data_IF_186317458900
#
_entry.id   IF_186317458900
#
_cell.length_a   1.000
_cell.length_b   1.000
_cell.length_c   1.000
_cell.angle_alpha   90.00
_cell.angle_beta   90.00
_cell.angle_gamma   90.00
#
_symmetry.space_group_name_H-M   'P 1'
#
loop_
_entity.id
_entity.type
_entity.pdbx_description
1 polymer ?
#
# COMPACT_ATOMS: atom_id res chain seq x y z
N UNK A 1 -0.25 -1.37 1.68
CA UNK A 1 1.60 -0.54 0.68
C UNK A 1 1.32 -0.36 -0.49
N UNK A 2 1.28 0.47 -1.06
CA UNK A 2 1.72 0.57 -2.50
C UNK A 2 2.88 1.40 -2.64
N UNK A 3 3.61 0.57 -3.44
CA UNK A 3 4.90 1.54 -4.51
C UNK A 3 4.89 1.17 -5.91
N UNK A 4 6.08 1.44 -6.26
CA UNK A 4 6.80 1.57 -7.64
C UNK A 4 7.99 1.28 -7.94
N UNK A 5 8.59 0.66 -9.07
CA UNK A 5 9.15 0.28 -9.22
C UNK A 5 10.57 1.65 -9.53
N UNK A 6 9.86 2.55 -10.61
CA UNK A 6 10.37 3.78 -10.79
C UNK A 6 10.20 5.02 -9.59
N UNK A 7 9.83 4.61 -8.35
CA UNK A 7 9.90 6.02 -7.53
C UNK A 7 11.16 6.26 -6.83
N UNK A 8 10.99 7.40 -6.06
CA UNK A 8 11.91 8.83 -6.20
C UNK A 8 13.09 8.24 -5.57
N UNK A 9 14.01 7.86 -6.05
CA UNK A 9 15.72 7.34 -5.67
C UNK A 9 16.12 8.55 -6.12
N UNK A 10 17.34 9.30 -4.90
CA UNK A 10 17.64 10.31 -4.25
C UNK A 10 18.71 10.38 -3.36
N UNK A 11 19.02 11.59 -2.77
CA UNK A 11 19.85 11.85 -1.74
C UNK A 11 19.60 11.40 -0.08
N UNK A 12 18.47 11.11 -0.77
CA UNK A 12 17.43 10.79 0.95
C UNK A 12 17.46 9.23 0.94
N UNK A 13 17.81 8.64 -0.26
CA UNK A 13 17.46 6.93 -0.18
C UNK A 13 16.56 6.68 -0.96
N UNK A 14 16.46 5.38 -1.36
CA UNK A 14 15.51 4.91 -2.46
C UNK A 14 14.32 4.26 -1.90
N UNK A 15 13.18 4.91 -2.55
CA UNK A 15 11.88 4.72 -1.81
C UNK A 15 11.08 3.28 -2.36
N UNK A 16 11.93 2.73 -3.63
CA UNK A 16 11.21 1.64 -3.66
C UNK A 16 12.44 0.72 -3.07
N UNK A 17 13.10 0.66 -2.94
CA UNK A 17 13.99 -0.49 -1.90
C UNK A 17 13.43 -0.10 -0.23
N UNK A 18 13.15 0.80 0.31
CA UNK A 18 12.39 0.97 1.54
C UNK A 18 11.24 0.44 2.04
N UNK A 19 10.46 0.56 0.74
CA UNK A 19 8.78 -0.29 1.24
C UNK A 19 8.96 -1.83 0.95
N UNK A 20 10.49 -2.12 -0.18
CA UNK A 20 10.64 -3.30 0.32
C UNK A 20 10.85 -4.22 1.47
N UNK A 21 11.64 -3.79 1.79
CA UNK A 21 12.65 -3.56 3.41
C UNK A 21 11.25 -3.47 4.17
N UNK A 22 10.40 -2.97 4.17
CA UNK A 22 9.23 -2.53 5.07
C UNK A 22 8.19 -3.50 5.20
N UNK A 23 7.91 -3.90 3.56
CA UNK A 23 7.27 -5.52 3.60
C UNK A 23 7.71 -6.93 3.87
N UNK A 24 9.20 -6.77 3.43
CA UNK A 24 9.69 -8.11 4.34
C UNK A 24 9.38 -7.83 5.88
N UNK A 25 9.57 -7.06 6.22
CA UNK A 25 9.78 -6.55 7.74
C UNK A 25 8.12 -7.25 8.57
N UNK A 26 7.35 -6.75 7.63
CA UNK A 26 6.07 -6.94 8.19
C UNK A 26 5.79 -8.47 8.27
N UNK A 27 6.16 -9.27 6.96
CA UNK A 27 6.03 -11.02 6.66
C UNK A 27 6.49 -11.87 7.66
N UNK A 28 7.61 -11.10 7.89
CA UNK A 28 8.54 -11.69 9.12
C UNK A 28 7.74 -10.99 10.40
N UNK A 29 7.24 -10.63 10.72
CA UNK A 29 6.55 -10.25 11.60
C UNK A 29 4.94 -10.56 12.27
N UNK A 30 4.60 -11.09 11.13
CA UNK A 30 3.18 -11.91 10.75
C UNK A 30 2.06 -10.76 10.77
N UNK A 31 2.63 -9.64 10.47
CA UNK A 31 1.17 -8.93 10.08
C UNK A 31 0.27 -8.96 9.34
N UNK A 32 -0.67 -8.89 9.25
CA UNK A 32 -1.82 -9.02 8.45
C UNK A 32 -1.34 -7.17 7.52
N UNK A 33 -1.05 -7.41 5.91
CA UNK A 33 -0.77 -6.62 5.13
C UNK A 33 -0.69 -6.79 3.57
N UNK A 34 -1.16 -6.14 3.14
CA UNK A 34 -1.42 -6.21 1.50
C UNK A 34 -0.53 -5.49 0.86
N UNK A 35 0.67 -6.02 0.03
CA UNK A 35 1.71 -4.83 -0.59
C UNK A 35 1.21 -5.04 -2.31
N UNK A 36 1.14 -3.89 -2.57
CA UNK A 36 0.62 -3.90 -4.06
C UNK A 36 1.91 -3.12 -4.79
N UNK A 37 2.52 -3.65 -5.89
CA UNK A 37 3.59 -2.97 -6.55
C UNK A 37 3.25 -2.96 -7.97
N UNK A 38 4.32 -1.64 -8.14
CA UNK A 38 3.58 -1.24 -9.90
C UNK A 38 5.29 -0.45 -10.46
N UNK A 39 4.69 -0.39 -11.63
CA UNK A 39 5.93 0.56 -12.54
C UNK A 39 6.23 1.89 -12.26
N UNK A 40 5.14 2.40 -11.86
CA UNK A 40 5.00 3.53 -12.02
C UNK A 40 6.19 4.49 -11.09
N UNK A 41 6.41 5.78 -10.81
CA UNK A 41 7.42 6.87 -10.26
C UNK A 41 6.34 7.44 -9.37
N UNK A 42 6.65 8.34 -8.42
CA UNK A 42 6.35 8.66 -7.56
C UNK A 42 4.85 10.22 -8.14
N UNK A 43 4.16 9.48 -8.41
CA UNK A 43 2.91 10.79 -8.74
C UNK A 43 1.41 9.73 -7.98
N UNK A 44 0.21 10.36 -8.26
CA UNK A 44 -0.62 9.99 -7.85
C UNK A 44 -1.73 8.65 -8.78
N UNK A 45 -1.07 8.30 -9.88
CA UNK A 45 -1.66 7.73 -10.70
C UNK A 45 -2.19 6.51 -10.32
N UNK A 46 -1.16 5.39 -9.54
CA UNK A 46 -1.23 4.13 -9.33
C UNK A 46 -1.80 4.26 -7.86
N UNK A 47 -1.39 4.88 -7.14
CA UNK A 47 -2.13 4.85 -5.39
C UNK A 47 -3.36 5.28 -5.95
N UNK A 48 -4.35 6.12 -6.75
CA UNK A 48 -5.46 7.14 -7.04
C UNK A 48 -6.27 5.34 -8.00
N UNK A 49 -5.63 4.76 -8.70
CA UNK A 49 -6.13 3.78 -9.51
C UNK A 49 -7.21 2.37 -8.86
N UNK A 50 -6.10 2.27 -7.38
CA UNK A 50 -6.38 1.09 -6.20
C UNK A 50 -6.64 1.87 -5.46
N UNK A 51 -7.02 3.04 -5.19
CA UNK A 51 -7.54 3.76 -3.86
C UNK A 51 -9.19 2.72 -3.57
N UNK A 52 -9.76 2.74 -4.08
CA UNK A 52 -10.94 2.18 -3.90
C UNK A 52 -10.83 0.58 -3.21
N UNK A 53 -10.37 -0.29 -3.93
CA UNK A 53 -9.85 -1.85 -3.55
C UNK A 53 -8.80 -1.71 -1.94
N UNK A 54 -8.04 -0.28 -1.87
CA UNK A 54 -7.20 -0.39 -0.79
C UNK A 54 -8.17 0.07 0.42
N UNK A 55 -9.21 0.90 -0.08
CA UNK A 55 -10.02 1.24 1.49
C UNK A 55 -11.25 -0.03 1.78
N UNK A 56 -11.73 -1.15 0.66
CA UNK A 56 -12.02 -1.78 1.40
C UNK A 56 -11.43 -3.14 2.03
N UNK A 57 -10.34 -3.33 1.51
CA UNK A 57 -9.20 -3.99 2.30
C UNK A 57 -9.20 -3.85 3.90
N UNK A 58 -8.84 -1.90 3.90
CA UNK A 58 -8.34 -1.61 5.19
C UNK A 58 -10.16 -2.01 6.05
N UNK A 59 -11.28 -1.62 5.55
CA UNK A 59 -12.35 -1.60 6.43
C UNK A 59 -13.13 -3.26 6.33
N UNK A 60 -12.33 -4.27 5.41
CA UNK A 60 -13.13 -5.92 5.21
C UNK A 60 -13.57 -6.21 6.69
N UNK A 61 -13.21 -6.18 7.50
CA UNK A 61 -13.10 -6.59 9.26
C UNK A 61 -14.39 -5.92 10.10
N UNK A 62 -14.57 -4.57 9.06
CA UNK A 62 -15.62 -3.39 9.82
C UNK A 62 -17.13 -3.79 9.63
N UNK A 63 -17.78 -4.02 10.81
CA UNK A 63 -19.13 -4.77 10.54
C UNK A 63 -20.02 -3.77 9.97
N UNK A 64 -20.95 -3.78 9.00
CA UNK A 64 -21.78 -2.96 8.11
C UNK A 64 -23.00 -2.27 9.09
N UNK A 65 -22.58 -1.08 8.68
CA UNK A 65 -23.60 -0.03 9.52
C UNK A 65 -24.83 -0.90 9.29
N UNK A 66 -25.63 -1.29 10.16
CA UNK A 66 -26.94 -1.49 10.36
C UNK A 66 -28.17 0.31 10.41
N UNK A 67 -28.23 0.54 9.05
CA UNK A 67 -29.38 1.26 9.04
C UNK A 67 -30.30 1.29 9.72
N UNK A 68 -30.94 2.31 10.99
CA UNK A 68 -32.22 2.10 11.36
C UNK A 68 -33.18 2.94 10.65
N UNK A 69 -34.31 2.13 9.87
CA UNK A 69 -35.03 3.04 9.20
C UNK A 69 -35.85 3.75 10.18
#
# INVERSE_FOLDING_TARGET
LQDGENDLDNLHGSWPLANLQMAAALRFMKYDYKFVYGDGGHNGKHGGAILPESLVWLWRDTPSATTKE
#
